data_IF_403009947771
#
_entry.id   IF_403009947771
#
_cell.length_a   1.000
_cell.length_b   1.000
_cell.length_c   1.000
_cell.angle_alpha   90.00
_cell.angle_beta   90.00
_cell.angle_gamma   90.00
#
_symmetry.space_group_name_H-M   'P 1'
#
loop_
_entity.id
_entity.type
_entity.pdbx_description
1 polymer ?
#
# COMPACT_ATOMS: atom_id res chain seq x y z
N UNK A 1 -11.33 -5.84 -8.57
CA UNK A 1 -11.40 -6.21 -7.13
C UNK A 1 -11.96 -6.90 -6.38
N UNK A 2 -11.61 -7.63 -5.36
CA UNK A 2 -12.42 -8.88 -4.68
C UNK A 2 -12.16 -8.72 -3.46
N UNK A 3 -13.29 -9.21 -2.83
CA UNK A 3 -12.79 -9.12 -1.10
C UNK A 3 -13.35 -10.72 -0.65
N UNK A 4 -11.84 -11.10 -0.13
CA UNK A 4 -11.94 -12.32 0.44
C UNK A 4 -12.51 -12.09 1.79
N UNK A 5 -13.51 -13.26 2.33
CA UNK A 5 -13.78 -14.26 3.57
C UNK A 5 -12.67 -15.18 4.08
N UNK A 6 -12.74 -14.97 5.24
CA UNK A 6 -11.52 -15.86 5.87
C UNK A 6 -12.88 -17.31 6.67
N UNK A 7 -12.83 -18.42 6.07
CA UNK A 7 -12.90 -19.48 6.44
C UNK A 7 -12.74 -20.48 7.10
N UNK A 8 -12.49 -20.89 8.35
CA UNK A 8 -12.08 -21.43 9.53
C UNK A 8 -10.26 -20.90 9.84
N UNK A 9 -10.41 -21.78 10.65
CA UNK A 9 -9.25 -21.54 11.60
C UNK A 9 -8.10 -21.98 10.36
N UNK A 10 -7.73 -23.18 9.61
CA UNK A 10 -6.90 -22.87 8.07
C UNK A 10 -7.22 -21.81 7.56
N UNK A 11 -5.99 -21.32 6.97
CA UNK A 11 -5.52 -20.02 6.04
C UNK A 11 -6.40 -20.20 4.26
N UNK A 12 -7.70 -20.55 4.98
CA UNK A 12 -8.61 -20.68 3.88
C UNK A 12 -9.62 -19.12 3.40
N UNK A 13 -9.67 -18.67 2.21
CA UNK A 13 -10.32 -17.80 1.49
C UNK A 13 -11.52 -17.93 0.34
N UNK A 14 -12.39 -17.09 0.97
CA UNK A 14 -13.50 -17.39 0.17
C UNK A 14 -13.69 -16.10 -0.50
N UNK A 15 -13.94 -15.83 -2.15
CA UNK A 15 -14.32 -14.34 -2.89
C UNK A 15 -15.83 -14.28 -2.47
N UNK A 16 -16.30 -13.13 -1.53
CA UNK A 16 -17.47 -13.47 -1.68
C UNK A 16 -17.78 -11.94 -2.07
N UNK A 17 -17.62 -11.59 -2.81
CA UNK A 17 -17.68 -10.20 -3.47
C UNK A 17 -16.58 -9.76 -4.43
N UNK A 18 -17.09 -9.16 -5.72
CA UNK A 18 -16.25 -8.72 -6.60
C UNK A 18 -16.77 -7.66 -7.22
N UNK A 19 -16.23 -6.77 -7.47
CA UNK A 19 -16.25 -5.73 -8.50
C UNK A 19 -15.16 -5.07 -9.48
N UNK A 20 -15.78 -4.96 -10.15
CA UNK A 20 -14.99 -4.16 -11.67
C UNK A 20 -14.47 -3.02 -11.61
N UNK A 21 -13.12 -2.73 -12.26
CA UNK A 21 -12.50 -0.99 -11.84
C UNK A 21 -13.10 -0.31 -12.40
N UNK A 22 -13.65 -0.73 -13.70
CA UNK A 22 -14.13 0.52 -14.38
C UNK A 22 -15.66 1.19 -13.92
N UNK A 23 -16.07 0.52 -12.42
CA UNK A 23 -17.61 0.85 -11.87
C UNK A 23 -16.94 1.55 -11.37
N UNK A 24 -16.15 1.89 -10.56
CA UNK A 24 -15.31 2.85 -9.26
C UNK A 24 -14.98 3.75 -10.03
N UNK A 25 -16.10 4.92 -9.32
CA UNK A 25 -16.33 6.28 -9.43
C UNK A 25 -14.88 7.34 -8.44
N UNK A 26 -15.06 6.72 -7.50
CA UNK A 26 -14.15 7.66 -6.41
C UNK A 26 -13.23 6.71 -5.33
N UNK A 27 -12.52 7.16 -5.13
CA UNK A 27 -11.91 7.03 -3.81
C UNK A 27 -11.63 8.32 -2.90
N UNK A 28 -12.35 8.00 -1.37
CA UNK A 28 -12.42 9.06 -0.49
C UNK A 28 -11.61 8.88 0.48
N UNK A 29 -10.21 9.52 1.04
CA UNK A 29 -9.84 9.42 1.93
C UNK A 29 -9.93 9.70 2.97
N UNK A 30 -11.38 10.16 2.99
CA UNK A 30 -12.29 10.88 4.18
C UNK A 30 -11.70 12.09 4.81
N UNK A 31 -10.58 11.67 5.75
CA UNK A 31 -9.35 13.17 6.25
C UNK A 31 -8.09 12.91 6.20
N UNK A 32 -7.76 13.93 4.66
CA UNK A 32 -6.46 14.03 4.19
C UNK A 32 -4.88 14.43 5.82
N UNK A 33 -5.23 14.84 6.73
CA UNK A 33 -4.60 15.83 7.84
C UNK A 33 -4.72 14.43 8.64
N UNK A 34 -5.51 13.72 8.48
CA UNK A 34 -5.69 12.62 9.58
C UNK A 34 -4.67 11.69 9.54
N UNK A 35 -4.39 10.75 10.20
CA UNK A 35 -3.43 9.54 10.45
C UNK A 35 -4.64 8.48 10.23
N UNK A 36 -5.39 8.23 9.81
CA UNK A 36 -6.57 6.78 9.69
C UNK A 36 -6.29 5.94 8.52
N UNK A 37 -6.50 4.89 9.18
CA UNK A 37 -6.86 3.90 7.99
C UNK A 37 -8.14 3.83 7.37
N UNK A 38 -9.47 4.36 7.08
CA UNK A 38 -10.10 4.51 6.70
C UNK A 38 -10.11 5.42 5.76
N UNK A 39 -11.00 4.93 4.41
CA UNK A 39 -11.42 5.41 3.48
C UNK A 39 -12.99 4.66 2.75
N UNK A 40 -13.26 5.55 1.55
CA UNK A 40 -14.64 4.82 0.98
C UNK A 40 -14.30 4.58 -0.41
N UNK A 41 -14.80 3.69 -1.04
CA UNK A 41 -14.86 3.55 -2.02
C UNK A 41 -16.39 3.66 -2.55
N UNK A 42 -16.12 4.51 -3.95
CA UNK A 42 -17.64 5.17 -4.73
C UNK A 42 -17.72 4.13 -5.88
N UNK A 43 -18.96 3.40 -6.04
CA UNK A 43 -19.00 2.42 -7.23
C UNK A 43 -21.04 3.03 -7.14
N UNK A 44 -21.84 2.62 -7.77
CA UNK A 44 -22.84 2.57 -6.88
C UNK A 44 -23.75 2.67 -6.55
N UNK A 45 -22.77 2.08 -5.02
CA UNK A 45 -23.27 2.39 -3.86
C UNK A 45 -21.48 2.21 -3.00
N UNK A 46 -21.77 3.38 -1.89
CA UNK A 46 -20.87 3.70 -1.13
C UNK A 46 -20.15 2.44 0.06
N UNK A 47 -18.93 1.97 -0.28
CA UNK A 47 -18.21 0.84 0.35
C UNK A 47 -17.22 1.62 1.22
N UNK A 48 -18.03 1.92 2.87
CA UNK A 48 -17.26 1.92 3.81
C UNK A 48 -15.71 0.81 4.04
N UNK A 49 -14.55 1.35 3.91
CA UNK A 49 -13.17 0.61 4.04
C UNK A 49 -12.44 0.84 5.38
N UNK A 50 -11.73 0.04 5.74
CA UNK A 50 -10.72 -0.04 6.93
C UNK A 50 -9.43 -0.80 6.31
N UNK A 51 -8.13 -0.09 5.88
CA UNK A 51 -6.82 -0.53 5.05
C UNK A 51 -6.40 -1.16 6.55
N UNK A 52 -5.66 -1.80 6.07
CA UNK A 52 -4.45 -2.53 7.72
C UNK A 52 -3.69 -1.54 8.45
N UNK A 53 -3.60 -0.62 7.95
CA UNK A 53 -2.46 1.08 8.26
C UNK A 53 -3.19 1.99 7.04
N UNK A 54 -2.95 3.09 7.65
CA UNK A 54 -2.55 4.30 6.83
C UNK A 54 -1.69 4.26 5.83
N UNK A 55 -0.56 3.73 5.49
CA UNK A 55 0.56 3.37 4.65
C UNK A 55 -0.50 2.74 3.70
N UNK A 56 -1.25 1.31 4.27
CA UNK A 56 -2.05 0.80 3.03
C UNK A 56 -2.94 1.38 2.38
N UNK A 57 -3.41 1.91 3.28
CA UNK A 57 -4.33 2.90 2.66
C UNK A 57 -3.92 4.08 0.91
N UNK A 58 -2.70 4.20 1.29
CA UNK A 58 -1.96 4.93 0.70
C UNK A 58 -1.44 4.59 -0.74
N UNK A 59 -0.58 3.35 -0.19
CA UNK A 59 -0.61 2.15 -1.16
C UNK A 59 -1.94 1.76 -2.66
N UNK A 60 -2.74 1.50 -1.50
CA UNK A 60 -4.23 0.87 -2.40
C UNK A 60 -4.43 2.28 -3.33
N UNK A 61 -4.50 3.32 -3.14
CA UNK A 61 -5.62 4.34 -3.65
C UNK A 61 -4.45 4.51 -4.84
N UNK A 62 -2.68 5.02 -4.69
CA UNK A 62 -1.59 4.80 -5.88
C UNK A 62 -1.93 3.50 -6.70
N UNK A 63 -1.48 2.71 -6.20
CA UNK A 63 -1.82 1.15 -6.80
C UNK A 63 -3.58 1.45 -7.97
N UNK A 64 -4.83 2.04 -7.96
CA UNK A 64 -5.58 1.77 -8.34
C UNK A 64 -5.73 3.30 -9.46
N UNK A 65 -5.37 4.19 -9.20
CA UNK A 65 -4.79 5.30 -9.80
C UNK A 65 -4.07 4.62 -11.18
N UNK A 66 -2.80 3.86 -10.57
CA UNK A 66 -2.19 3.41 -12.03
C UNK A 66 -2.28 2.32 -12.73
N UNK A 67 -3.48 1.64 -12.26
CA UNK A 67 -4.06 0.62 -12.90
C UNK A 67 -5.05 0.90 -13.69
N UNK A 68 -5.48 2.43 -13.41
CA UNK A 68 -6.65 3.05 -14.03
C UNK A 68 -6.05 3.75 -15.08
N UNK A 69 -5.03 4.65 -15.29
CA UNK A 69 -4.33 4.93 -16.18
C UNK A 69 -3.60 4.42 -16.71
N UNK A 70 -3.14 2.67 -16.79
CA UNK A 70 -2.81 1.68 -17.99
C UNK A 70 -4.02 0.98 -18.44
N UNK A 71 -4.86 0.80 -17.99
CA UNK A 71 -6.04 -0.10 -18.53
C UNK A 71 -7.21 0.60 -19.19
N UNK A 72 -7.22 1.40 -17.97
CA UNK A 72 -9.09 2.06 -18.65
C UNK A 72 -8.98 3.98 -18.98
N UNK A 73 -7.83 4.69 -18.83
CA UNK A 73 -7.80 5.89 -19.00
C UNK A 73 -8.96 7.16 -18.85
N UNK A 74 -9.83 6.29 -17.35
CA UNK A 74 -11.06 6.81 -17.74
C UNK A 74 -10.19 8.23 -16.18
N UNK A 75 -11.42 9.00 -16.44
CA UNK A 75 -10.83 9.79 -15.11
C UNK A 75 -11.60 9.30 -14.15
N UNK A 76 -10.60 9.29 -12.72
CA UNK A 76 -10.92 8.44 -11.64
C UNK A 76 -10.60 9.21 -10.34
N UNK A 77 -11.97 9.60 -9.70
CA UNK A 77 -11.51 10.79 -8.99
C UNK A 77 -10.63 10.13 -7.50
N UNK A 78 -9.86 10.44 -6.83
CA UNK A 78 -9.19 10.54 -5.85
C UNK A 78 -9.14 11.54 -5.09
N UNK A 79 -9.72 11.65 -3.86
CA UNK A 79 -9.88 13.20 -3.35
C UNK A 79 -9.42 12.40 -1.42
N UNK A 80 -9.62 14.05 -0.91
CA UNK A 80 -8.96 14.03 0.56
C UNK A 80 -7.95 12.38 0.91
N UNK A 81 -6.94 12.74 0.23
CA UNK A 81 -5.42 12.04 0.18
C UNK A 81 -4.86 13.11 0.67
N UNK A 82 -3.48 13.20 1.39
CA UNK A 82 -2.81 14.49 1.29
C UNK A 82 -1.62 13.86 -0.35
N UNK A 83 -1.35 15.10 -1.64
CA UNK A 83 -0.90 14.61 -2.39
C UNK A 83 0.63 14.32 -2.04
N UNK A 84 1.40 14.47 -1.30
CA UNK A 84 2.54 14.48 -0.81
C UNK A 84 3.29 12.85 -1.17
N UNK A 85 1.88 11.66 -0.24
CA UNK A 85 2.14 10.47 -0.32
C UNK A 85 1.22 9.44 -1.74
N UNK A 86 0.52 10.70 -1.95
CA UNK A 86 0.09 9.97 -3.61
C UNK A 86 1.05 10.15 -4.51
N UNK A 87 1.87 11.22 -4.72
CA UNK A 87 2.76 11.58 -5.99
C UNK A 87 4.17 10.80 -5.28
N UNK A 88 4.54 9.58 -5.32
CA UNK A 88 5.02 8.43 -4.35
C UNK A 88 6.43 8.45 -5.19
N UNK A 89 6.57 8.70 -7.00
CA UNK A 89 7.44 7.98 -7.85
C UNK A 89 8.69 9.19 -7.55
N UNK A 90 8.79 10.27 -5.85
CA UNK A 90 10.08 10.24 -5.93
C UNK A 90 10.35 10.48 -4.76
N UNK A 91 9.58 10.02 -3.26
CA UNK A 91 9.77 9.54 -1.98
C UNK A 91 10.59 8.13 -2.08
N UNK A 92 9.43 7.35 -2.84
CA UNK A 92 10.20 5.71 -2.75
C UNK A 92 11.53 5.34 -3.45
N UNK A 93 11.16 6.20 -4.54
CA UNK A 93 12.64 5.68 -5.83
C UNK A 93 14.13 6.17 -5.16
N UNK A 94 14.04 7.23 -4.06
CA UNK A 94 15.17 7.89 -3.77
C UNK A 94 15.69 6.78 -2.07
N UNK A 95 14.64 7.00 -1.35
CA UNK A 95 14.59 6.11 -0.24
C UNK A 95 14.87 4.87 -0.15
N UNK A 96 14.07 4.36 -0.68
CA UNK A 96 13.65 2.60 -0.36
C UNK A 96 15.26 1.78 -1.19
N UNK A 97 15.82 2.55 -2.13
CA UNK A 97 17.18 2.21 -2.59
C UNK A 97 18.71 2.87 -1.97
N UNK A 98 18.22 3.53 -1.01
CA UNK A 98 19.54 4.02 -0.33
C UNK A 98 19.29 3.34 1.42
N UNK A 99 18.24 3.49 1.50
CA UNK A 99 18.28 2.80 2.60
C UNK A 99 18.47 1.20 3.01
N UNK A 100 18.00 0.15 1.86
CA UNK A 100 18.16 -0.76 1.56
C UNK A 100 19.65 -0.89 0.96
N UNK A 101 20.41 -0.35 0.65
CA UNK A 101 21.93 -0.51 0.38
C UNK A 101 22.24 -0.15 1.79
N UNK A 102 22.07 1.27 2.64
CA UNK A 102 22.59 1.54 3.85
C UNK A 102 22.43 -0.08 5.06
N UNK A 103 21.36 -0.55 5.14
CA UNK A 103 20.83 -1.88 6.25
C UNK A 103 21.65 -3.07 5.31
N UNK A 104 21.79 -3.03 4.28
CA UNK A 104 23.00 -4.44 3.42
C UNK A 104 24.19 -3.91 4.04
N UNK A 105 24.85 -2.87 4.27
CA UNK A 105 25.90 -2.29 4.11
C UNK A 105 26.22 -2.34 6.01
N UNK A 106 25.38 -2.22 6.85
CA UNK A 106 25.55 -2.46 8.17
C UNK A 106 25.03 -3.63 8.62
N UNK A 107 24.33 -4.63 8.06
CA UNK A 107 24.91 -5.73 8.37
C UNK A 107 25.70 -6.90 7.99
N UNK A 108 26.47 -6.53 6.62
CA UNK A 108 28.11 -6.81 6.57
C UNK A 108 29.08 -6.12 7.72
N UNK A 109 28.99 -5.10 8.19
CA UNK A 109 29.22 -4.44 8.69
C UNK A 109 29.82 -5.26 10.24
N UNK A 110 28.50 -5.55 10.61
CA UNK A 110 28.21 -6.64 11.84
C UNK A 110 28.80 -7.73 11.73
N UNK A 111 28.60 -8.44 10.79
CA UNK A 111 28.86 -9.68 10.40
C UNK A 111 30.78 -9.96 10.71
N UNK A 112 31.02 -8.53 9.70
CA UNK A 112 32.41 -8.65 10.23
C UNK A 112 33.32 -8.55 11.56
N UNK A 113 32.93 -7.47 11.98
CA UNK A 113 32.76 -7.22 13.10
C UNK A 113 32.55 -8.41 14.57
N UNK A 114 31.02 -9.43 14.13
CA UNK A 114 30.93 -10.77 14.77
C UNK A 114 32.22 -11.83 14.37
N UNK A 115 32.82 -11.50 13.18
CA UNK A 115 34.33 -12.49 12.74
C UNK A 115 35.31 -12.05 13.34
N UNK A 116 35.64 -10.96 13.37
CA UNK A 116 36.78 -10.29 14.34
C UNK A 116 36.61 -11.01 15.76
N UNK A 117 35.97 -10.40 16.21
CA UNK A 117 35.51 -10.70 17.70
C UNK A 117 35.69 -12.23 18.31
N UNK A 118 35.33 -13.08 17.11
CA UNK A 118 35.90 -14.62 17.48
C UNK A 118 37.57 -15.12 17.76
N UNK A 119 37.49 -15.91 18.93
CA UNK A 119 38.92 -16.01 19.47
C UNK A 119 39.59 -17.34 18.03
N UNK A 120 40.60 -16.81 17.84
CA UNK A 120 40.99 -17.82 16.84
C UNK A 120 41.53 -19.20 18.35
N UNK A 121 40.66 -20.03 18.05
CA UNK A 121 40.59 -21.79 18.65
C UNK A 121 41.61 -22.66 18.01
#
# INVERSE_FOLDING_TARGET
MVKHWRVNREEKYEIVEKWFLKDLEMIDGKEADTDTPYFDMHFHKVYNLEAYSCASKYTFARTISKLNAMYLKKDLKIVNFDETYLNDDLIWSSSNRDCLVLMRICFYAFNLVCLSLCPLS
#
